data_IF_785798158545
#
_entry.id   IF_785798158545
#
_cell.length_a   1.000
_cell.length_b   1.000
_cell.length_c   1.000
_cell.angle_alpha   90.00
_cell.angle_beta   90.00
_cell.angle_gamma   90.00
#
_symmetry.space_group_name_H-M   'P 1'
#
loop_
_entity.id
_entity.type
_entity.pdbx_description
1 polymer ?
#
# COMPACT_ATOMS: atom_id res chain seq x y z
N UNK A 1 0.61 -4.33 26.06
CA UNK A 1 2.12 -3.75 25.64
C UNK A 1 1.91 -3.02 24.63
N UNK A 2 1.65 -1.53 24.07
CA UNK A 2 1.42 -0.95 22.87
C UNK A 2 3.23 -1.27 22.48
N UNK A 3 3.22 -1.67 20.86
CA UNK A 3 4.38 -1.53 20.27
C UNK A 3 5.00 -0.26 20.30
N UNK A 4 6.21 0.04 20.47
CA UNK A 4 6.97 0.68 20.50
C UNK A 4 8.00 1.25 19.20
N UNK A 5 8.13 2.48 18.88
CA UNK A 5 9.11 2.56 17.77
C UNK A 5 10.36 2.04 18.05
N UNK A 6 11.36 1.46 16.91
CA UNK A 6 12.76 1.53 16.86
C UNK A 6 13.54 2.26 16.06
N UNK A 7 14.83 2.11 16.74
CA UNK A 7 15.79 2.65 15.67
C UNK A 7 15.44 2.17 14.03
N UNK A 8 15.63 3.22 13.13
CA UNK A 8 15.91 2.95 11.84
C UNK A 8 16.01 3.67 10.49
N UNK A 9 17.64 3.37 10.59
CA UNK A 9 18.92 3.81 10.24
C UNK A 9 19.07 3.57 8.44
N UNK A 10 17.80 4.27 7.69
CA UNK A 10 17.54 3.92 6.74
C UNK A 10 17.56 5.50 5.68
N UNK A 11 18.06 5.35 4.72
CA UNK A 11 17.45 6.70 3.55
C UNK A 11 16.68 5.76 2.61
N UNK A 12 15.48 6.63 1.91
CA UNK A 12 15.08 6.48 0.85
C UNK A 12 15.99 6.79 -0.07
N UNK A 13 16.32 5.87 -0.86
CA UNK A 13 17.21 6.16 -2.22
C UNK A 13 16.50 6.09 -3.23
N UNK A 14 15.59 5.29 -3.66
CA UNK A 14 14.82 5.20 -5.19
C UNK A 14 13.88 4.95 -4.20
N UNK A 15 12.64 5.61 -5.55
CA UNK A 15 11.08 4.88 -5.86
C UNK A 15 10.63 5.15 -6.44
N UNK A 16 9.66 4.24 -7.09
CA UNK A 16 8.66 4.47 -8.46
C UNK A 16 7.61 3.45 -8.23
N UNK A 17 6.30 4.39 -9.01
CA UNK A 17 5.35 3.72 -8.95
C UNK A 17 4.63 3.45 -10.65
N UNK A 18 3.90 2.56 -10.53
CA UNK A 18 3.25 2.20 -12.08
C UNK A 18 2.16 2.16 -12.05
N UNK A 19 1.23 2.79 -12.54
CA UNK A 19 -0.29 2.46 -12.67
C UNK A 19 -0.79 2.08 -14.14
N UNK A 20 -2.13 1.76 -13.16
CA UNK A 20 -2.77 1.19 -14.80
C UNK A 20 -3.30 2.38 -15.51
N UNK A 21 -4.00 2.51 -16.46
CA UNK A 21 -5.47 3.73 -17.29
C UNK A 21 -6.24 4.26 -15.83
N UNK A 22 -6.27 5.42 -15.92
CA UNK A 22 -7.02 5.88 -14.90
C UNK A 22 -8.43 6.14 -15.90
N UNK A 23 -9.54 5.20 -15.10
CA UNK A 23 -10.48 4.71 -15.51
C UNK A 23 -11.48 5.42 -14.53
N UNK A 24 -12.94 6.27 -15.41
CA UNK A 24 -13.87 7.41 -14.33
C UNK A 24 -14.68 5.60 -13.78
N UNK A 25 -15.25 5.78 -12.69
CA UNK A 25 -16.11 5.10 -12.16
C UNK A 25 -17.48 4.84 -12.53
N UNK A 26 -18.16 5.72 -13.78
CA UNK A 26 -19.04 5.41 -14.74
C UNK A 26 -18.73 4.03 -15.79
N UNK A 27 -17.36 4.36 -16.66
CA UNK A 27 -16.45 3.65 -17.33
C UNK A 27 -16.57 1.84 -16.40
N UNK A 28 -15.97 2.18 -15.44
CA UNK A 28 -15.74 1.06 -14.57
C UNK A 28 -16.78 0.11 -14.45
N UNK A 29 -18.23 0.95 -13.91
CA UNK A 29 -18.96 0.35 -14.03
C UNK A 29 -20.36 -0.33 -14.38
N UNK A 30 -19.92 0.35 -16.09
CA UNK A 30 -20.54 -0.16 -17.55
C UNK A 30 -19.52 -1.65 -17.52
N UNK A 31 -18.67 -1.99 -17.38
CA UNK A 31 -17.99 -3.10 -17.37
C UNK A 31 -18.02 -3.91 -16.73
N UNK A 32 -18.04 -3.68 -15.30
CA UNK A 32 -17.58 -4.49 -14.31
C UNK A 32 -19.36 -4.83 -14.22
N UNK A 33 -20.45 -4.62 -14.52
CA UNK A 33 -21.89 -5.04 -14.55
C UNK A 33 -21.98 -5.48 -13.27
N UNK A 34 -22.10 -4.43 -12.00
CA UNK A 34 -22.43 -4.90 -11.11
C UNK A 34 -24.23 -5.12 -10.89
N UNK A 35 -25.07 -5.92 -10.55
CA UNK A 35 -26.30 -5.47 -10.22
C UNK A 35 -26.69 -5.17 -9.55
N UNK A 36 -27.77 -4.08 -9.69
CA UNK A 36 -28.51 -3.18 -9.00
C UNK A 36 -29.94 -4.26 -7.75
N UNK A 37 -29.94 -4.44 -7.05
CA UNK A 37 -30.73 -5.88 -6.13
C UNK A 37 -32.14 -4.54 -6.39
N UNK A 38 -32.16 -2.96 -6.47
CA UNK A 38 -33.09 -2.83 -6.36
C UNK A 38 -34.37 -2.66 -7.62
N UNK A 39 -33.22 -3.08 -8.40
CA UNK A 39 -34.05 -2.79 -9.74
C UNK A 39 -33.34 -4.15 -11.13
N UNK A 40 -34.08 -5.21 -10.44
CA UNK A 40 -33.28 -6.40 -11.42
C UNK A 40 -33.08 -6.10 -13.13
N UNK A 41 -32.01 -6.95 -13.16
CA UNK A 41 -31.88 -6.19 -14.56
C UNK A 41 -30.91 -5.39 -15.58
N UNK A 42 -30.86 -4.17 -14.36
CA UNK A 42 -29.94 -3.67 -14.78
C UNK A 42 -28.57 -3.43 -13.50
N UNK A 43 -27.76 -2.71 -13.81
CA UNK A 43 -26.24 -2.62 -13.24
C UNK A 43 -26.07 -1.06 -12.65
N UNK A 44 -25.51 -1.73 -11.83
CA UNK A 44 -25.68 0.10 -10.69
C UNK A 44 -24.73 0.66 -11.27
N UNK A 45 -25.02 2.48 -11.58
CA UNK A 45 -24.16 3.60 -11.94
C UNK A 45 -23.39 3.47 -11.26
N UNK A 46 -22.18 4.05 -11.94
CA UNK A 46 -20.94 4.57 -11.48
C UNK A 46 -21.31 5.80 -10.25
N UNK A 47 -22.04 6.69 -10.47
CA UNK A 47 -22.44 7.93 -9.97
C UNK A 47 -22.85 7.31 -8.60
N UNK A 48 -23.54 6.33 -8.21
CA UNK A 48 -24.19 5.85 -6.79
C UNK A 48 -22.89 4.65 -6.39
N UNK A 49 -21.73 3.98 -7.11
CA UNK A 49 -20.66 3.54 -6.39
C UNK A 49 -20.01 4.80 -5.96
N UNK A 50 -19.84 6.09 -7.03
CA UNK A 50 -18.77 7.02 -6.38
C UNK A 50 -19.40 7.91 -4.81
N UNK A 51 -20.76 7.61 -5.22
CA UNK A 51 -21.27 8.62 -3.90
C UNK A 51 -21.54 7.21 -2.67
N UNK A 52 -20.83 6.13 -2.71
CA UNK A 52 -20.83 5.30 -1.32
C UNK A 52 -19.34 5.07 -1.48
N UNK A 53 -18.27 5.38 -2.10
CA UNK A 53 -16.66 4.82 -2.08
C UNK A 53 -16.25 6.28 -1.75
N UNK A 54 -16.53 7.14 -2.30
CA UNK A 54 -16.27 8.54 -2.25
C UNK A 54 -14.84 8.21 -3.57
N UNK A 55 -15.11 7.09 -4.36
CA UNK A 55 -13.97 7.20 -5.65
C UNK A 55 -14.44 7.50 -7.07
N UNK A 56 -14.44 8.93 -7.92
CA UNK A 56 -14.84 9.06 -8.80
C UNK A 56 -13.63 8.69 -10.05
N UNK A 57 -12.30 8.19 -9.94
CA UNK A 57 -11.70 7.40 -10.64
C UNK A 57 -10.38 6.21 -10.18
N UNK A 58 -10.20 5.25 -10.84
CA UNK A 58 -9.41 4.42 -10.40
C UNK A 58 -8.57 3.85 -11.21
N UNK A 59 -7.27 3.26 -11.31
CA UNK A 59 -6.81 3.30 -11.89
C UNK A 59 -6.67 1.78 -12.11
N UNK A 60 -7.06 0.88 -13.27
CA UNK A 60 -7.65 -0.15 -13.93
C UNK A 60 -6.80 -0.98 -15.33
N UNK A 61 -5.89 -1.78 -15.09
CA UNK A 61 -4.91 -2.24 -15.95
C UNK A 61 -5.17 -3.26 -16.27
N UNK A 62 -5.88 -4.71 -16.43
CA UNK A 62 -5.73 -6.12 -16.34
C UNK A 62 -4.59 -6.89 -17.09
N UNK A 63 -4.42 -5.45 -18.55
CA UNK A 63 -3.69 -6.16 -19.58
C UNK A 63 -2.35 -5.65 -19.38
N UNK A 64 -2.08 -4.71 -18.79
CA UNK A 64 -1.19 -4.00 -18.34
C UNK A 64 -0.32 -4.44 -17.09
N UNK A 65 -1.37 -5.18 -16.11
CA UNK A 65 -0.61 -6.14 -15.15
C UNK A 65 -0.75 -7.65 -15.48
N UNK A 66 -1.20 -7.83 -16.71
CA UNK A 66 -1.13 -9.40 -17.20
C UNK A 66 -0.56 -10.23 -16.74
N UNK A 67 0.90 -9.92 -16.63
CA UNK A 67 2.52 -10.70 -16.18
C UNK A 67 3.00 -9.73 -14.77
N UNK A 68 4.34 -10.60 -14.70
CA UNK A 68 4.90 -9.55 -13.85
C UNK A 68 6.40 -9.02 -14.18
N UNK A 69 6.11 -8.90 -15.62
CA UNK A 69 7.37 -8.36 -15.43
C UNK A 69 6.74 -6.61 -15.54
N UNK A 70 5.52 -5.83 -15.47
CA UNK A 70 5.47 -4.81 -15.21
C UNK A 70 5.59 -4.06 -13.75
N UNK A 71 5.63 -5.12 -12.65
CA UNK A 71 5.97 -4.96 -11.34
C UNK A 71 7.67 -4.77 -11.66
N UNK A 72 7.96 -5.75 -12.07
CA UNK A 72 9.99 -5.74 -12.01
C UNK A 72 10.26 -4.33 -13.06
N UNK A 73 9.72 -4.39 -14.05
CA UNK A 73 10.26 -2.55 -14.84
C UNK A 73 9.79 -1.33 -13.82
N UNK A 74 8.81 -1.54 -12.84
CA UNK A 74 8.68 -0.30 -11.58
C UNK A 74 9.79 -0.57 -10.40
N UNK A 75 10.15 -1.69 -10.61
CA UNK A 75 11.33 -1.95 -9.40
C UNK A 75 12.60 -1.93 -10.44
N UNK A 76 13.13 -2.09 -11.29
CA UNK A 76 14.09 -1.40 -12.22
C UNK A 76 14.02 -0.03 -12.17
N UNK A 77 12.99 0.53 -12.61
CA UNK A 77 12.72 2.26 -12.52
C UNK A 77 13.58 2.96 -11.32
N UNK A 78 12.98 2.35 -9.58
CA UNK A 78 13.53 2.45 -8.59
C UNK A 78 14.80 1.94 -8.37
N UNK A 79 15.16 1.17 -9.05
CA UNK A 79 16.97 1.02 -8.73
C UNK A 79 17.42 1.88 -9.65
N UNK A 80 17.45 2.45 -10.88
CA UNK A 80 18.14 3.27 -11.80
C UNK A 80 17.84 4.81 -11.47
N UNK A 81 16.76 4.92 -9.89
CA UNK A 81 16.16 6.07 -9.28
C UNK A 81 17.37 6.48 -8.25
N UNK A 82 17.87 4.88 -7.63
CA UNK A 82 18.75 5.26 -6.96
C UNK A 82 20.26 5.17 -7.16
N UNK A 83 20.47 5.11 -8.58
CA UNK A 83 21.72 5.34 -9.13
C UNK A 83 22.81 3.46 -9.30
N UNK A 84 21.67 2.70 -8.54
CA UNK A 84 21.98 0.92 -8.07
C UNK A 84 21.73 0.01 -9.34
N UNK A 85 22.79 -0.87 -9.65
CA UNK A 85 22.53 -2.05 -10.35
C UNK A 85 21.93 -3.42 -9.49
N UNK A 86 20.96 -4.36 -10.22
CA UNK A 86 20.24 -5.20 -9.28
C UNK A 86 21.76 -6.33 -8.34
N UNK A 87 22.99 -6.16 -9.06
CA UNK A 87 24.12 -7.01 -8.12
C UNK A 87 23.86 -5.67 -7.04
N UNK A 88 23.63 -4.98 -6.50
CA UNK A 88 24.24 -3.86 -5.08
C UNK A 88 23.15 -4.31 -4.35
N UNK A 89 22.02 -4.94 -4.81
CA UNK A 89 21.40 -5.73 -3.34
C UNK A 89 21.33 -6.84 -2.52
N UNK A 90 21.47 -6.68 -1.44
CA UNK A 90 21.58 -8.00 -0.67
C UNK A 90 20.08 -8.55 0.26
N UNK A 91 19.12 -7.72 0.06
CA UNK A 91 17.97 -8.21 0.55
C UNK A 91 16.60 -7.28 -0.30
N UNK A 92 15.55 -8.71 -0.91
CA UNK A 92 14.31 -8.27 -1.10
C UNK A 92 13.29 -8.74 -0.59
N UNK A 93 12.20 -7.67 -0.22
CA UNK A 93 11.32 -8.02 -0.07
C UNK A 93 9.98 -7.75 -0.68
N UNK A 94 8.83 -8.62 -1.03
CA UNK A 94 7.96 -8.73 -1.93
C UNK A 94 7.02 -8.75 -1.56
N UNK A 95 5.51 -7.39 -1.49
CA UNK A 95 4.48 -7.40 -0.98
C UNK A 95 3.40 -7.70 -1.57
N UNK A 96 2.61 -8.42 -1.65
CA UNK A 96 1.44 -9.15 -1.90
C UNK A 96 0.09 -9.18 -1.31
N UNK A 97 -1.03 -8.86 -1.53
CA UNK A 97 -2.55 -10.06 -1.08
C UNK A 97 -3.00 -10.55 -2.30
N UNK A 98 -2.53 -10.75 -3.48
CA UNK A 98 -3.00 -10.82 -4.63
C UNK A 98 -1.75 -11.36 -5.55
N UNK A 99 -1.16 -12.23 -5.28
CA UNK A 99 0.26 -12.97 -5.90
C UNK A 99 -0.47 -13.42 -7.27
N UNK A 100 0.67 -13.05 -7.96
CA UNK A 100 0.20 -14.08 -9.73
C UNK A 100 0.13 -15.79 -9.22
N UNK A 101 1.05 -16.17 -8.55
CA UNK A 101 1.11 -17.78 -8.35
C UNK A 101 0.80 -17.21 -6.37
N UNK A 102 0.28 -18.37 -5.67
CA UNK A 102 -0.26 -18.34 -4.49
C UNK A 102 0.51 -19.28 -3.54
N UNK A 103 1.12 -20.44 -4.41
CA UNK A 103 2.15 -21.19 -3.62
C UNK A 103 4.03 -21.08 -3.55
N UNK A 104 4.70 -21.23 -3.00
CA UNK A 104 5.83 -21.48 -2.95
C UNK A 104 6.82 -20.01 -3.32
N UNK A 105 6.35 -18.97 -2.38
CA UNK A 105 6.38 -17.72 -2.99
C UNK A 105 7.13 -17.66 -4.31
N UNK A 106 6.52 -17.71 -5.41
CA UNK A 106 7.25 -18.03 -6.60
C UNK A 106 7.30 -16.59 -7.44
N UNK A 107 6.10 -15.32 -6.88
CA UNK A 107 6.20 -14.45 -7.37
C UNK A 107 7.61 -13.56 -7.13
N UNK A 108 8.29 -13.78 -5.84
CA UNK A 108 9.57 -13.51 -5.49
C UNK A 108 11.12 -14.12 -6.09
N UNK A 109 10.77 -14.82 -6.72
CA UNK A 109 11.65 -15.94 -7.28
C UNK A 109 11.77 -15.12 -8.79
N UNK A 110 10.23 -15.29 -9.27
CA UNK A 110 9.95 -14.88 -10.65
C UNK A 110 11.13 -13.15 -10.97
N UNK A 111 10.21 -12.58 -9.53
CA UNK A 111 10.87 -10.85 -10.04
C UNK A 111 12.55 -10.52 -9.53
N UNK A 112 13.14 -11.64 -8.91
CA UNK A 112 14.17 -11.86 -8.75
C UNK A 112 15.31 -11.98 -9.81
N UNK A 113 14.55 -12.82 -10.57
CA UNK A 113 14.97 -13.74 -12.29
C UNK A 113 15.09 -12.65 -13.10
N UNK A 114 13.85 -12.04 -12.96
CA UNK A 114 13.66 -10.91 -14.40
C UNK A 114 14.45 -9.71 -14.07
N UNK A 115 14.90 -9.31 -13.14
CA UNK A 115 15.68 -8.08 -12.29
C UNK A 115 16.96 -8.49 -12.48
N UNK A 116 17.60 -9.97 -12.70
CA UNK A 116 19.00 -10.15 -12.87
C UNK A 116 19.63 -9.93 -11.14
N UNK A 117 18.56 -10.41 -10.23
CA UNK A 117 19.51 -10.35 -8.69
C UNK A 117 20.25 -11.38 -8.28
N UNK A 118 21.39 -11.54 -7.88
CA UNK A 118 21.78 -12.77 -7.51
C UNK A 118 20.96 -13.80 -7.14
N UNK A 119 21.56 -15.02 -6.91
CA UNK A 119 20.79 -16.40 -6.62
C UNK A 119 21.38 -16.31 -5.14
N UNK A 120 22.22 -15.86 -4.50
CA UNK A 120 22.80 -15.90 -3.01
C UNK A 120 21.80 -14.34 -2.36
N UNK A 121 20.89 -14.11 -2.75
CA UNK A 121 20.12 -12.98 -2.05
C UNK A 121 18.83 -13.83 -1.79
N UNK A 122 17.99 -14.06 -0.61
CA UNK A 122 17.04 -14.91 0.09
C UNK A 122 15.76 -13.84 0.01
N UNK A 123 14.96 -13.91 -1.25
CA UNK A 123 13.83 -13.25 -0.96
C UNK A 123 13.01 -13.62 0.15
N UNK A 124 12.18 -12.47 0.54
CA UNK A 124 11.25 -12.85 1.18
C UNK A 124 9.60 -12.21 0.65
N UNK A 125 8.62 -13.39 0.83
CA UNK A 125 7.49 -12.63 -0.15
C UNK A 125 6.64 -12.63 0.77
N UNK A 126 6.11 -11.57 1.20
CA UNK A 126 4.75 -11.11 2.10
C UNK A 126 3.42 -11.11 1.84
N UNK A 127 2.64 -12.37 2.18
CA UNK A 127 1.18 -12.23 1.82
C UNK A 127 0.44 -10.85 3.22
N UNK A 128 0.75 -9.69 2.39
CA UNK A 128 0.00 -8.48 3.54
C UNK A 128 -0.38 -7.52 2.16
N UNK A 129 -1.46 -6.94 2.71
CA UNK A 129 -2.20 -5.94 1.82
C UNK A 129 -1.39 -4.48 2.35
N UNK A 130 -2.46 -3.48 2.74
CA UNK A 130 -2.54 -2.42 2.91
C UNK A 130 -1.44 -1.53 4.15
N UNK A 131 -1.06 -3.05 5.12
CA UNK A 131 -0.27 -2.45 5.91
C UNK A 131 1.36 -3.07 5.86
N UNK A 132 1.49 -3.95 4.73
CA UNK A 132 2.75 -4.01 4.27
C UNK A 132 3.85 -3.90 4.17
N UNK A 133 4.20 -2.53 3.84
CA UNK A 133 4.73 -1.62 3.46
C UNK A 133 5.58 -1.22 4.52
N UNK A 134 4.90 -1.44 6.35
CA UNK A 134 5.55 -1.25 7.77
C UNK A 134 6.14 -2.28 8.12
N UNK A 135 5.43 -3.37 7.85
CA UNK A 135 5.96 -4.79 7.63
C UNK A 135 6.96 -5.13 7.39
N UNK A 136 7.22 -4.63 6.03
CA UNK A 136 8.76 -4.82 5.18
C UNK A 136 9.70 -3.93 5.84
N UNK A 137 9.27 -2.22 5.97
CA UNK A 137 10.40 -1.62 6.60
C UNK A 137 11.02 -2.41 8.10
N UNK A 138 9.87 -3.08 8.63
CA UNK A 138 10.43 -3.23 9.82
C UNK A 138 11.28 -4.79 10.47
N UNK A 139 10.93 -5.39 8.92
CA UNK A 139 11.92 -6.44 8.63
C UNK A 139 12.93 -5.93 8.41
N UNK A 140 13.17 -4.92 7.00
CA UNK A 140 14.30 -4.45 6.67
C UNK A 140 15.55 -4.18 7.99
N UNK A 141 14.82 -3.10 8.87
CA UNK A 141 15.53 -3.06 10.44
C UNK A 141 16.15 -4.02 10.89
N UNK A 142 15.29 -5.17 10.65
CA UNK A 142 16.01 -6.30 11.75
C UNK A 142 17.02 -7.23 10.55
N UNK A 143 16.71 -7.51 9.65
CA UNK A 143 17.66 -7.87 9.19
C UNK A 143 19.01 -7.57 8.40
N UNK A 144 19.45 -6.04 8.72
CA UNK A 144 20.60 -5.25 8.91
C UNK A 144 21.11 -5.17 7.21
N UNK A 145 20.67 -5.46 6.26
CA UNK A 145 20.57 -5.35 4.89
C UNK A 145 20.86 -3.84 4.96
N UNK A 146 22.70 -3.65 3.78
CA UNK A 146 22.95 -2.48 3.61
C UNK A 146 22.04 -1.90 2.71
N UNK A 147 21.84 -2.50 1.90
CA UNK A 147 20.90 -1.76 0.43
C UNK A 147 19.73 -3.19 0.12
N UNK A 148 18.19 -2.98 0.43
CA UNK A 148 17.16 -3.57 0.27
C UNK A 148 16.31 -3.20 -0.55
N UNK A 149 15.82 -3.90 -1.34
CA UNK A 149 14.48 -3.33 -2.44
C UNK A 149 13.48 -3.73 -1.86
N UNK A 150 12.59 -3.39 -1.82
CA UNK A 150 11.16 -3.61 -1.44
C UNK A 150 10.10 -3.31 -2.45
N UNK A 151 9.29 -3.99 -3.27
CA UNK A 151 8.67 -4.22 -4.28
C UNK A 151 7.22 -4.54 -3.92
N UNK A 152 6.20 -3.65 -3.83
CA UNK A 152 4.88 -3.81 -3.46
C UNK A 152 3.79 -3.77 -4.72
N UNK A 153 3.01 -4.76 -4.53
CA UNK A 153 2.02 -4.83 -5.92
C UNK A 153 0.62 -5.22 -5.44
N UNK A 154 -0.34 -4.73 -6.02
CA UNK A 154 -2.15 -5.30 -6.11
C UNK A 154 -2.35 -5.16 -7.24
N UNK A 155 -2.85 -5.78 -7.77
CA UNK A 155 -4.01 -6.03 -8.89
C UNK A 155 -5.31 -6.97 -9.06
N UNK A 156 -5.83 -6.43 -8.94
CA UNK A 156 -7.56 -6.65 -8.34
C UNK A 156 -8.27 -6.87 -9.33
N UNK A 157 -7.85 -6.42 -10.48
CA UNK A 157 -8.26 -6.07 -11.71
C UNK A 157 -8.18 -8.18 -12.53
N UNK A 158 -7.03 -8.57 -11.96
CA UNK A 158 -6.86 -9.50 -12.53
C UNK A 158 -7.55 -11.33 -11.51
N UNK A 159 -7.64 -10.67 -10.36
CA UNK A 159 -8.21 -11.90 -9.45
C UNK A 159 -9.95 -11.58 -9.54
N UNK A 160 -10.24 -10.67 -10.09
CA UNK A 160 -11.91 -9.53 -9.96
C UNK A 160 -12.77 -10.09 -11.09
N UNK A 161 -12.04 -10.21 -12.49
CA UNK A 161 -12.53 -9.71 -13.99
C UNK A 161 -12.18 -11.05 -14.61
N UNK A 162 -13.54 -11.60 -15.58
CA UNK A 162 -13.29 -12.38 -16.36
C UNK A 162 -12.54 -11.30 -17.48
N UNK A 163 -12.25 -12.61 -18.60
CA UNK A 163 -11.52 -11.78 -19.72
C UNK A 163 -12.10 -10.62 -20.51
N UNK A 164 -13.64 -10.45 -20.56
CA UNK A 164 -14.53 -9.68 -21.07
C UNK A 164 -14.58 -8.01 -20.14
N UNK A 165 -13.86 -8.25 -18.93
CA UNK A 165 -13.33 -7.44 -18.22
C UNK A 165 -14.79 -7.25 -16.88
N UNK A 166 -15.86 -8.10 -16.98
CA UNK A 166 -16.89 -8.12 -16.23
C UNK A 166 -16.49 -8.63 -14.97
N UNK A 167 -16.82 -8.31 -13.87
CA UNK A 167 -16.80 -8.72 -12.35
C UNK A 167 -17.12 -10.15 -12.76
N UNK A 168 -16.41 -11.17 -12.36
CA UNK A 168 -16.90 -12.37 -11.91
C UNK A 168 -17.60 -12.68 -11.13
N UNK A 169 -18.83 -13.39 -11.24
CA UNK A 169 -19.53 -13.99 -10.69
C UNK A 169 -19.99 -13.84 -9.15
N UNK A 170 -18.78 -14.44 -8.22
CA UNK A 170 -18.78 -14.42 -6.82
C UNK A 170 -18.58 -13.57 -6.40
N UNK A 171 -18.22 -12.30 -7.37
CA UNK A 171 -18.10 -10.73 -6.83
C UNK A 171 -19.61 -10.09 -7.24
N UNK A 172 -20.32 -10.25 -7.56
CA UNK A 172 -21.97 -10.09 -8.23
C UNK A 172 -22.70 -11.05 -7.39
N UNK A 173 -22.88 -12.10 -7.16
CA UNK A 173 -23.96 -12.52 -6.44
C UNK A 173 -23.41 -13.86 -5.37
N UNK A 174 -22.51 -13.68 -4.16
CA UNK A 174 -22.06 -14.98 -3.18
C UNK A 174 -22.69 -15.35 -2.41
N UNK A 175 -23.69 -15.53 -2.21
CA UNK A 175 -24.65 -16.54 -1.20
C UNK A 175 -23.64 -17.09 -0.13
N UNK A 176 -22.38 -17.98 -0.66
CA UNK A 176 -21.53 -18.59 0.25
C UNK A 176 -20.54 -17.57 1.37
N UNK A 177 -20.36 -16.63 0.57
CA UNK A 177 -19.35 -15.66 1.35
C UNK A 177 -19.99 -14.82 2.54
N UNK A 178 -19.56 -14.83 3.82
CA UNK A 178 -19.90 -14.07 4.70
C UNK A 178 -20.51 -12.63 4.28
N UNK A 179 -20.07 -11.82 3.42
CA UNK A 179 -20.14 -10.36 2.82
C UNK A 179 -20.71 -10.53 1.77
N UNK A 180 -21.03 -11.64 1.35
CA UNK A 180 -21.71 -11.94 -0.26
C UNK A 180 -22.43 -10.76 -1.06
N UNK A 181 -23.17 -10.00 -0.26
CA UNK A 181 -24.39 -8.99 -0.54
C UNK A 181 -23.30 -7.73 -0.66
N UNK A 182 -22.31 -7.55 -0.33
CA UNK A 182 -21.22 -6.30 -0.80
C UNK A 182 -20.15 -6.62 -1.77
N UNK A 183 -19.86 -7.65 -2.11
CA UNK A 183 -18.48 -8.37 -2.50
C UNK A 183 -17.88 -7.64 -3.75
N UNK A 184 -18.55 -6.75 -4.64
CA UNK A 184 -18.67 -5.89 -5.73
C UNK A 184 -17.86 -4.82 -4.82
N UNK A 185 -17.81 -4.10 -3.54
CA UNK A 185 -17.58 -2.98 -3.60
C UNK A 185 -15.85 -3.62 -3.00
N UNK A 186 -15.75 -4.25 -2.76
CA UNK A 186 -13.75 -4.30 -2.63
C UNK A 186 -13.54 -4.39 -4.32
N UNK A 187 -13.68 -4.99 -5.45
CA UNK A 187 -12.76 -4.62 -6.37
C UNK A 187 -13.71 -3.13 -7.03
N UNK A 188 -14.13 -2.83 -7.17
CA UNK A 188 -14.81 -1.42 -7.03
C UNK A 188 -13.58 -0.30 -6.26
N UNK A 189 -13.36 -0.74 -5.39
CA UNK A 189 -12.85 0.44 -4.31
C UNK A 189 -10.93 0.48 -4.71
N UNK A 190 -10.78 -1.23 -4.71
CA UNK A 190 -9.48 -1.51 -5.03
C UNK A 190 -8.66 -1.15 -6.20
N UNK A 191 -7.69 -0.88 -6.63
CA UNK A 191 -6.94 -0.49 -7.43
C UNK A 191 -5.52 -1.08 -7.75
N UNK A 192 -5.17 -0.84 -9.34
CA UNK A 192 -4.53 -1.88 -9.60
C UNK A 192 -2.98 -0.99 -9.82
N UNK A 193 -1.82 -1.18 -9.19
CA UNK A 193 -0.49 -0.94 -9.15
C UNK A 193 1.06 -1.53 -8.71
N UNK A 194 1.62 -0.74 -9.09
CA UNK A 194 2.86 -1.55 -9.01
C UNK A 194 3.74 -0.02 -8.22
N UNK A 195 4.86 -0.66 -7.02
CA UNK A 195 5.62 0.42 -6.30
C UNK A 195 6.98 -0.80 -5.86
N UNK A 196 8.10 0.08 -6.04
CA UNK A 196 8.97 -0.29 -5.53
C UNK A 196 9.86 1.12 -4.70
N UNK A 197 10.69 0.48 -3.99
CA UNK A 197 11.07 1.38 -3.28
C UNK A 197 13.08 0.84 -2.50
N UNK A 198 14.26 1.65 -2.50
CA UNK A 198 15.45 1.01 -2.33
C UNK A 198 15.32 1.96 -0.80
N UNK A 199 16.10 1.05 0.02
CA UNK A 199 16.15 1.63 1.57
C UNK A 199 17.95 1.52 1.53
N UNK A 200 19.15 2.23 1.84
CA UNK A 200 19.88 2.24 1.77
C UNK A 200 20.13 2.51 3.37
N UNK A 201 21.49 1.50 3.68
CA UNK A 201 21.67 2.25 5.23
C UNK A 201 22.33 2.83 5.81
N UNK A 202 22.31 3.46 6.76
CA UNK A 202 23.20 4.62 7.12
C UNK A 202 23.19 5.17 8.66
N UNK A 203 23.75 4.69 9.27
CA UNK A 203 24.10 4.65 10.53
C UNK A 203 24.01 6.33 11.49
N UNK A 204 23.97 7.17 10.98
CA UNK A 204 23.86 8.74 10.72
C UNK A 204 22.65 9.04 10.75
N UNK A 205 21.69 8.20 10.51
CA UNK A 205 20.42 8.54 10.05
C UNK A 205 19.50 8.13 11.28
N UNK A 206 18.92 8.98 11.91
CA UNK A 206 17.82 9.07 13.12
C UNK A 206 16.44 8.92 12.55
N UNK A 207 16.16 8.04 11.86
CA UNK A 207 15.03 7.20 11.76
C UNK A 207 14.18 6.39 12.92
N UNK A 208 12.55 6.45 12.33
CA UNK A 208 11.74 5.35 13.58
C UNK A 208 11.27 4.37 12.67
N UNK A 209 10.93 2.98 12.69
CA UNK A 209 10.36 2.45 12.04
C UNK A 209 9.30 1.56 13.94
N UNK A 210 7.83 1.79 12.74
CA UNK A 210 6.91 0.65 13.94
C UNK A 210 5.86 -0.28 13.89
N UNK A 211 5.87 -1.18 13.62
CA UNK A 211 4.81 -2.34 13.67
C UNK A 211 4.25 -2.64 14.63
N UNK A 212 2.91 -2.59 14.37
CA UNK A 212 2.39 -3.95 15.65
C UNK A 212 1.01 -4.92 14.81
N UNK A 213 1.30 -5.91 15.24
CA UNK A 213 0.00 -6.82 15.20
C UNK A 213 -1.05 -7.06 16.00
N UNK A 214 -2.21 -6.33 15.99
CA UNK A 214 -3.25 -6.04 17.11
C UNK A 214 -4.11 -7.29 17.11
N UNK A 215 -3.69 -8.62 16.60
CA UNK A 215 -4.48 -9.54 17.52
C UNK A 215 -4.54 -10.35 18.60
N UNK A 216 -3.92 -9.41 19.97
CA UNK A 216 -3.91 -9.58 21.30
C UNK A 216 -4.57 -8.25 22.00
N UNK A 217 -4.60 -7.00 21.34
CA UNK A 217 -4.87 -5.92 21.67
C UNK A 217 -5.01 -4.89 20.79
N UNK A 218 -5.49 -3.47 20.89
CA UNK A 218 -5.78 -2.76 20.18
C UNK A 218 -6.54 -1.37 21.09
N UNK A 219 -5.23 -1.31 21.18
CA UNK A 219 -5.39 0.18 22.41
C UNK A 219 -6.35 -0.10 23.79
N UNK A 220 -7.32 0.23 24.21
CA UNK A 220 -7.81 0.14 25.09
C UNK A 220 -8.93 -0.48 24.59
N UNK A 221 -9.49 -0.99 23.32
CA UNK A 221 -10.16 -2.02 22.71
C UNK A 221 -9.79 -3.59 22.60
N UNK A 222 -10.98 -4.12 23.00
CA UNK A 222 -11.23 -5.68 22.71
C UNK A 222 -10.19 -5.77 21.15
N UNK A 223 -9.18 -6.90 21.23
CA UNK A 223 -8.81 -7.07 20.25
C UNK A 223 -9.82 -7.72 18.82
N UNK A 224 -8.73 -7.53 17.37
CA UNK A 224 -9.53 -7.99 16.08
C UNK A 224 -9.19 -9.49 15.65
N UNK A 225 -9.86 -10.41 16.10
CA UNK A 225 -9.54 -11.71 15.76
C UNK A 225 -9.17 -12.22 14.46
N UNK A 226 -10.47 -11.30 13.73
CA UNK A 226 -10.81 -11.85 12.75
C UNK A 226 -10.09 -10.73 11.51
N UNK A 227 -9.77 -11.68 10.12
CA UNK A 227 -9.16 -10.73 9.25
C UNK A 227 -10.46 -9.58 8.42
N UNK A 228 -9.58 -8.75 8.23
CA UNK A 228 -10.68 -7.34 7.92
C UNK A 228 -10.93 -7.71 6.73
N UNK A 229 -10.22 -8.33 5.60
CA UNK A 229 -10.70 -8.52 4.28
C UNK A 229 -10.45 -10.54 4.45
N UNK A 230 -11.46 -10.81 3.91
CA UNK A 230 -11.45 -12.10 3.93
C UNK A 230 -11.44 -13.09 2.89
N UNK A 231 -10.55 -13.87 2.39
CA UNK A 231 -10.17 -14.78 1.58
C UNK A 231 -10.47 -15.86 1.80
N UNK A 232 -11.72 -16.50 1.21
CA UNK A 232 -11.79 -17.82 1.21
C UNK A 232 -11.79 -18.97 0.47
N UNK A 233 -11.05 -19.75 0.15
CA UNK A 233 -10.36 -20.92 -0.89
C UNK A 233 -9.05 -20.66 -1.17
N UNK A 234 -8.46 -21.70 -2.18
CA UNK A 234 -7.52 -21.64 -2.80
C UNK A 234 -6.51 -22.07 -1.72
N UNK A 235 -6.57 -22.11 -0.46
CA UNK A 235 -5.86 -23.44 1.01
C UNK A 235 -6.08 -24.22 1.18
N UNK A 236 -5.35 -24.88 2.16
CA UNK A 236 -5.76 -26.11 2.18
C UNK A 236 -7.54 -26.75 3.16
N UNK A 237 -8.38 -25.37 3.90
CA UNK A 237 -9.37 -25.40 4.11
C UNK A 237 -10.51 -25.78 3.29
N UNK A 238 -10.20 -25.31 2.04
CA UNK A 238 -10.52 -24.98 1.03
C UNK A 238 -9.91 -24.95 -0.36
N UNK A 239 -9.76 -26.42 -0.75
CA UNK A 239 -8.39 -26.49 -2.06
C UNK A 239 -9.51 -26.34 -3.30
N UNK A 240 -8.70 -25.56 -4.30
CA UNK A 240 -9.23 -25.66 -5.30
C UNK A 240 -9.69 -26.84 -6.39
N UNK A 241 -11.04 -26.56 -6.94
CA UNK A 241 -11.49 -27.83 -7.66
C UNK A 241 -12.82 -28.62 -6.62
N UNK A 242 -12.44 -28.33 -4.94
CA UNK A 242 -13.54 -28.29 -4.09
C UNK A 242 -15.11 -27.58 -4.84
N UNK A 243 -16.22 -28.45 -5.31
CA UNK A 243 -17.38 -28.03 -5.02
C UNK A 243 -17.92 -26.93 -4.34
N UNK A 244 -17.88 -25.76 -4.70
CA UNK A 244 -18.15 -24.49 -4.02
C UNK A 244 -16.85 -23.59 -3.79
N UNK A 245 -15.12 -24.12 -4.22
CA UNK A 245 -14.51 -23.58 -4.38
C UNK A 245 -14.22 -22.31 -4.86
N UNK A 246 -14.88 -22.12 -6.14
CA UNK A 246 -14.86 -21.01 -6.87
C UNK A 246 -15.66 -20.13 -6.38
N UNK A 247 -16.75 -19.69 -5.84
CA UNK A 247 -17.64 -18.76 -5.24
C UNK A 247 -16.91 -18.35 -3.86
N UNK A 248 -15.56 -19.58 -3.21
CA UNK A 248 -15.09 -18.59 -2.09
C UNK A 248 -13.59 -18.38 -2.47
N UNK A 249 -13.06 -18.64 -3.53
CA UNK A 249 -11.64 -18.16 -4.31
C UNK A 249 -11.95 -16.50 -4.65
N UNK A 250 -12.39 -15.78 -3.65
CA UNK A 250 -12.36 -14.13 -3.80
C UNK A 250 -12.66 -13.66 -2.50
N UNK A 251 -12.31 -12.21 -2.60
CA UNK A 251 -12.12 -11.71 -1.56
C UNK A 251 -13.11 -10.60 -0.99
N UNK A 252 -13.62 -10.41 0.37
CA UNK A 252 -14.58 -9.48 0.83
C UNK A 252 -14.18 -8.81 2.26
N UNK A 253 -14.97 -7.43 2.11
CA UNK A 253 -14.44 -7.01 3.26
C UNK A 253 -15.45 -6.71 4.58
N UNK A 254 -14.70 -6.15 5.35
CA UNK A 254 -15.65 -6.21 6.97
C UNK A 254 -15.74 -4.85 7.14
N UNK A 255 -16.76 -3.79 6.56
CA UNK A 255 -16.97 -2.74 6.82
C UNK A 255 -16.86 -1.82 7.82
N UNK A 256 -17.55 -2.29 8.70
CA UNK A 256 -17.36 -1.96 10.27
C UNK A 256 -16.46 -1.45 10.90
N UNK A 257 -15.75 -3.39 10.86
CA UNK A 257 -14.33 -3.47 11.20
C UNK A 257 -13.34 -3.08 10.54
N UNK A 258 -12.97 -2.60 9.53
CA UNK A 258 -12.41 -1.61 8.23
C UNK A 258 -12.39 -0.31 9.39
N UNK A 259 -13.42 0.23 9.63
CA UNK A 259 -13.68 1.63 9.36
C UNK A 259 -12.98 1.99 11.13
N UNK A 260 -13.81 0.77 12.00
CA UNK A 260 -13.06 0.81 13.21
C UNK A 260 -11.35 0.94 13.17
N UNK A 261 -11.06 0.21 12.49
CA UNK A 261 -9.50 -0.77 12.97
C UNK A 261 -8.64 0.56 12.22
N UNK A 262 -8.89 1.17 10.94
CA UNK A 262 -8.65 2.28 9.75
C UNK A 262 -8.10 3.32 11.34
N UNK A 263 -9.33 4.15 11.59
CA UNK A 263 -9.45 5.15 12.42
C UNK A 263 -8.72 5.08 13.71
N UNK A 264 -8.60 3.92 14.42
CA UNK A 264 -8.06 3.41 15.60
C UNK A 264 -6.69 3.40 15.16
N UNK A 265 -6.25 2.35 14.33
CA UNK A 265 -4.79 2.33 14.13
C UNK A 265 -4.10 3.37 13.99
N UNK A 266 -4.47 4.14 12.85
CA UNK A 266 -3.74 5.61 12.25
C UNK A 266 -3.37 6.12 13.55
N UNK A 267 -5.03 6.33 14.52
CA UNK A 267 -4.37 7.63 15.83
C UNK A 267 -3.24 6.84 16.54
N UNK A 268 -3.06 5.23 16.47
CA UNK A 268 -1.95 4.64 17.70
C UNK A 268 -0.99 4.50 16.83
N UNK A 269 -0.72 4.75 15.59
CA UNK A 269 0.85 5.20 15.31
C UNK A 269 0.84 6.61 15.35
N UNK A 270 -0.13 7.28 15.16
CA UNK A 270 0.26 8.51 15.14
C UNK A 270 0.88 8.72 17.01
N UNK A 271 0.47 8.36 17.93
CA UNK A 271 0.49 8.73 19.43
C UNK A 271 1.93 7.90 19.83
N UNK A 272 1.83 6.54 19.25
CA UNK A 272 3.51 6.15 19.26
C UNK A 272 4.72 6.83 18.67
N UNK A 273 4.60 7.32 17.87
CA UNK A 273 5.69 8.31 17.10
C UNK A 273 5.40 9.51 18.16
N UNK A 274 4.82 10.26 17.96
CA UNK A 274 4.94 11.42 19.14
C UNK A 274 5.12 11.00 20.21
N UNK A 275 4.86 9.65 21.23
CA UNK A 275 5.74 9.29 22.42
C UNK A 275 7.15 8.99 22.35
N UNK A 276 7.67 8.20 21.12
CA UNK A 276 8.54 8.74 20.97
C UNK A 276 9.86 9.11 20.76
N UNK A 277 8.68 10.40 19.68
CA UNK A 277 9.57 11.62 19.30
C UNK A 277 8.25 12.78 19.37
N UNK A 278 8.47 13.21 20.55
CA UNK A 278 7.72 14.60 20.48
C UNK A 278 8.10 15.35 19.51
N UNK A 279 6.80 16.26 19.04
CA UNK A 279 6.25 17.17 17.50
C UNK A 279 7.26 16.23 16.79
N UNK A 280 7.07 14.78 16.53
CA UNK A 280 7.64 14.37 15.12
C UNK A 280 6.72 15.07 13.56
N UNK A 281 5.91 15.17 13.80
CA UNK A 281 5.28 15.70 12.67
C UNK A 281 5.65 17.41 12.04
N UNK A 282 6.09 18.09 13.37
CA UNK A 282 6.99 19.60 12.87
C UNK A 282 8.23 18.78 11.79
N UNK A 283 9.02 18.57 12.68
CA UNK A 283 9.66 17.50 11.93
C UNK A 283 10.18 16.87 10.83
N UNK A 284 8.87 16.36 10.09
CA UNK A 284 8.59 15.45 8.71
C UNK A 284 8.42 16.43 7.73
N UNK A 285 8.41 16.67 6.26
CA UNK A 285 7.85 17.58 5.32
C UNK A 285 6.30 17.16 4.45
N UNK A 286 6.95 15.43 4.85
CA UNK A 286 4.96 14.90 4.23
C UNK A 286 4.87 13.73 5.44
N UNK A 287 3.66 13.45 5.11
CA UNK A 287 2.93 12.72 6.11
C UNK A 287 2.44 11.43 4.89
N UNK A 288 2.72 10.44 4.22
CA UNK A 288 2.03 9.69 3.68
C UNK A 288 1.35 8.69 4.14
N UNK A 289 0.13 8.87 3.92
CA UNK A 289 -0.90 7.88 5.33
C UNK A 289 -1.69 7.00 3.88
N UNK A 290 -1.92 5.75 4.11
CA UNK A 290 -2.63 4.55 3.57
C UNK A 290 -3.49 5.06 2.92
N UNK A 291 -4.13 4.95 1.90
CA UNK A 291 -4.89 5.75 1.03
C UNK A 291 -6.33 4.70 0.92
N UNK A 292 -7.02 4.43 2.12
CA UNK A 292 -7.80 3.62 2.77
C UNK A 292 -9.48 3.86 1.54
N UNK A 293 -10.06 4.85 1.80
CA UNK A 293 -10.86 5.81 1.02
C UNK A 293 -11.10 7.56 1.27
N UNK A 294 -11.68 7.86 0.73
CA UNK A 294 -11.15 9.28 1.02
C UNK A 294 -11.85 10.12 2.44
N UNK A 295 -13.23 9.66 3.17
CA UNK A 295 -13.47 9.97 4.20
C UNK A 295 -12.75 9.51 5.03
N UNK A 296 -12.13 8.37 5.29
CA UNK A 296 -11.01 7.50 6.84
C UNK A 296 -9.67 8.92 6.67
N UNK A 297 -9.34 8.83 5.03
CA UNK A 297 -8.31 9.94 4.91
C UNK A 297 -8.40 11.80 5.30
N UNK A 298 -9.72 11.80 5.13
CA UNK A 298 -10.06 13.66 5.72
C UNK A 298 -10.33 12.95 6.95
N UNK A 299 -10.71 11.94 7.74
CA UNK A 299 -10.85 12.43 9.04
C UNK A 299 -9.82 11.98 9.79
N UNK A 300 -8.79 11.51 9.46
CA UNK A 300 -7.26 11.79 10.13
C UNK A 300 -7.04 12.50 9.99
N UNK A 301 -6.48 13.16 8.99
CA UNK A 301 -6.00 14.71 8.77
C UNK A 301 -6.60 15.91 9.54
N UNK A 302 -8.62 16.06 9.16
CA UNK A 302 -8.67 16.55 10.90
C UNK A 302 -8.00 15.82 11.93
N UNK A 303 -8.71 15.00 12.49
CA UNK A 303 -7.95 14.88 13.65
C UNK A 303 -6.65 15.15 14.04
N UNK A 304 -5.71 14.83 13.18
CA UNK A 304 -4.32 15.49 13.53
C UNK A 304 -3.73 17.16 13.08
N UNK A 305 -4.78 17.62 12.65
CA UNK A 305 -4.49 18.97 12.35
C UNK A 305 -3.37 19.13 11.29
N UNK A 306 -3.58 17.82 10.25
CA UNK A 306 -2.61 18.31 8.98
C UNK A 306 -3.40 19.00 7.72
N UNK A 307 -2.15 19.49 7.20
CA UNK A 307 -2.50 19.92 5.80
C UNK A 307 -2.79 19.41 4.57
N UNK A 308 -3.57 19.25 3.70
CA UNK A 308 -3.29 18.58 2.46
C UNK A 308 -2.22 18.77 2.03
N UNK A 309 -1.13 19.75 2.18
CA UNK A 309 0.00 19.62 1.36
C UNK A 309 0.84 18.93 2.24
N UNK A 310 0.78 18.69 3.57
CA UNK A 310 1.82 17.65 4.17
C UNK A 310 0.99 16.12 4.61
N UNK A 311 0.13 15.80 4.30
CA UNK A 311 -1.06 14.88 4.11
C UNK A 311 -1.53 14.74 2.63
N UNK A 312 -0.91 14.62 1.83
CA UNK A 312 -1.71 14.52 0.56
C UNK A 312 -2.09 13.45 0.04
N UNK A 313 -3.86 13.42 -0.57
CA UNK A 313 -4.62 12.26 -1.07
C UNK A 313 -4.52 12.08 -2.02
N UNK A 314 -4.71 10.90 -3.12
CA UNK A 314 -5.32 10.71 -4.41
C UNK A 314 -5.99 10.04 -4.29
N UNK A 315 -6.52 8.96 -3.41
CA UNK A 315 -7.40 8.23 -3.78
C UNK A 315 -8.75 8.15 -3.95
N UNK A 316 -9.62 9.10 -4.34
CA UNK A 316 -10.38 9.89 -4.79
C UNK A 316 -10.33 9.55 -6.17
N UNK A 317 -9.37 10.13 -6.80
CA UNK A 317 -8.73 9.65 -8.62
C UNK A 317 -8.22 8.19 -9.12
N UNK A 318 -7.31 7.83 -7.77
CA UNK A 318 -7.07 6.23 -8.17
C UNK A 318 -7.55 5.45 -7.24
N UNK A 319 -8.58 5.58 -6.37
CA UNK A 319 -8.53 4.57 -5.72
C UNK A 319 -7.86 3.95 -4.79
N UNK A 320 -8.15 2.95 -4.12
CA UNK A 320 -7.34 2.25 -3.21
C UNK A 320 -6.68 1.35 -3.55
N UNK A 321 -5.18 1.83 -4.13
CA UNK A 321 -3.83 0.81 -4.66
C UNK A 321 -2.97 0.07 -3.34
N UNK A 322 -4.10 -0.23 -2.44
CA UNK A 322 -3.58 -1.05 -1.40
C UNK A 322 -2.26 -1.14 -0.91
N UNK A 323 -0.95 -2.22 -0.84
CA UNK A 323 0.53 -2.05 -0.59
C UNK A 323 1.18 -0.72 -0.85
N UNK A 324 0.90 -0.35 -2.56
CA UNK A 324 1.40 0.47 -2.88
C UNK A 324 0.93 2.32 -2.83
N UNK A 325 0.01 2.06 -2.01
CA UNK A 325 -0.62 3.56 -2.18
C UNK A 325 0.03 4.83 -1.17
N UNK A 326 1.28 4.28 -0.51
CA UNK A 326 1.87 5.44 -0.18
C UNK A 326 3.11 5.94 -0.35
N UNK A 327 3.73 4.91 -1.06
CA UNK A 327 4.68 4.66 -2.18
C UNK A 327 4.02 5.33 -4.08
N UNK A 328 2.85 5.22 -4.15
CA UNK A 328 2.53 5.92 -4.80
C UNK A 328 2.24 7.57 -5.25
N UNK A 329 1.59 8.80 -3.77
CA UNK A 329 2.07 9.37 -2.97
C UNK A 329 3.23 9.80 -3.23
N UNK A 330 4.46 9.67 -3.06
CA UNK A 330 5.62 9.94 -3.07
C UNK A 330 6.18 9.95 -4.38
N UNK A 331 5.71 9.08 -4.88
CA UNK A 331 6.29 9.09 -6.35
C UNK A 331 5.48 10.40 -7.86
N UNK A 332 4.29 10.49 -6.99
CA UNK A 332 3.31 11.93 -7.14
C UNK A 332 4.38 13.20 -6.68
N UNK A 333 4.49 13.49 -5.73
CA UNK A 333 5.45 14.52 -4.79
C UNK A 333 6.52 14.29 -6.10
N UNK A 334 7.57 13.33 -5.65
CA UNK A 334 8.47 13.50 -6.75
C UNK A 334 8.50 14.24 -8.21
N UNK A 335 7.11 13.71 -8.93
CA UNK A 335 6.90 14.26 -10.32
C UNK A 335 7.03 15.65 -10.28
N UNK A 336 6.35 16.14 -9.40
CA UNK A 336 5.70 17.45 -9.32
C UNK A 336 6.81 18.51 -8.50
N UNK A 337 7.77 17.58 -7.95
CA UNK A 337 8.88 18.70 -7.87
C UNK A 337 8.30 18.88 -6.54
N UNK A 338 7.45 18.53 -5.49
CA UNK A 338 7.32 19.00 -4.58
C UNK A 338 8.68 18.39 -3.06
N UNK A 339 9.17 17.45 -3.50
CA UNK A 339 10.49 17.11 -2.54
C UNK A 339 11.70 17.51 -2.92
N UNK A 340 12.43 17.44 -2.02
CA UNK A 340 13.71 17.92 -1.75
C UNK A 340 14.61 17.05 -0.95
N UNK A 341 16.08 17.08 -1.59
CA UNK A 341 16.58 15.81 -1.09
C UNK A 341 17.04 15.89 0.72
N UNK A 342 17.36 15.33 0.88
CA UNK A 342 17.13 15.40 2.17
C UNK A 342 15.41 15.42 3.38
N UNK A 343 14.46 15.53 2.85
CA UNK A 343 13.38 15.97 3.35
C UNK A 343 13.23 14.53 4.00
N UNK A 344 12.68 14.67 4.97
CA UNK A 344 11.65 13.58 5.97
C UNK A 344 10.35 13.49 5.59
N UNK A 345 10.66 12.02 5.74
CA UNK A 345 8.76 11.03 5.12
C UNK A 345 8.45 10.48 6.32
N UNK A 346 7.28 10.68 6.94
CA UNK A 346 6.67 9.87 7.64
C UNK A 346 5.67 8.77 6.60
N UNK A 347 5.39 7.92 6.51
CA UNK A 347 4.74 7.11 5.83
C UNK A 347 3.94 6.20 7.63
N UNK A 348 2.66 6.10 7.15
CA UNK A 348 1.71 5.22 8.19
C UNK A 348 0.66 4.59 7.46
N UNK A 349 0.65 3.58 7.67
CA UNK A 349 0.02 2.29 7.34
C UNK A 349 -1.04 1.64 8.38
N UNK A 350 -2.20 1.24 8.02
CA UNK A 350 -2.95 0.30 8.65
C UNK A 350 -3.51 -0.63 7.69
N UNK A 351 -3.93 -2.02 7.55
CA UNK A 351 -4.34 -3.02 6.97
C UNK A 351 -5.19 -4.50 7.33
N UNK A 352 -5.40 -5.24 6.62
CA UNK A 352 -5.95 -6.23 6.88
C UNK A 352 -5.21 -6.83 7.68
N UNK A 353 -4.72 -8.10 8.23
CA UNK A 353 -4.14 -8.74 9.69
C UNK A 353 -4.67 -9.03 10.81
N UNK A 354 -5.31 -8.11 11.80
CA UNK A 354 -4.99 -7.18 11.29
C UNK A 354 -3.48 -6.49 11.79
N UNK A 355 -3.30 -5.30 11.04
CA UNK A 355 -1.60 -4.88 11.31
C UNK A 355 -1.47 -3.34 11.18
N UNK A 356 -0.96 -2.86 11.79
CA UNK A 356 -0.45 -1.71 11.19
C UNK A 356 1.14 -0.76 11.89
N UNK A 357 1.15 -0.44 11.18
CA UNK A 357 2.78 0.46 11.42
C UNK A 357 3.04 1.79 10.50
N UNK A 358 4.10 2.20 10.80
CA UNK A 358 4.94 3.42 10.48
C UNK A 358 6.20 3.53 10.53
N UNK A 359 6.83 4.55 9.56
CA UNK A 359 8.18 4.67 9.61
C UNK A 359 8.52 6.08 8.99
N UNK A 360 9.57 6.61 9.42
CA UNK A 360 10.36 7.93 9.11
C UNK A 360 11.61 7.98 8.69
N UNK A 361 12.12 8.05 7.62
CA UNK A 361 13.23 8.05 6.90
C UNK A 361 12.97 9.51 6.06
N UNK A 362 14.59 9.87 6.01
CA UNK A 362 14.80 10.73 4.62
C UNK A 362 15.13 10.48 3.48
N UNK A 363 14.30 11.13 2.48
CA UNK A 363 14.26 10.34 1.38
C UNK A 363 15.78 11.39 0.68
N UNK A 364 16.23 10.83 -0.13
CA UNK A 364 17.58 11.12 -0.63
C UNK A 364 17.63 10.10 -1.96
N UNK A 365 17.03 10.88 -2.49
CA UNK A 365 16.81 10.17 -4.24
C UNK A 365 17.45 10.74 -4.82
N UNK A 366 18.82 10.03 -6.06
CA UNK A 366 19.74 11.30 -6.51
C UNK A 366 18.24 12.11 -7.67
N UNK A 367 18.93 13.59 -7.77
CA UNK A 367 18.19 14.46 -8.99
C UNK A 367 17.34 15.15 -7.75
N UNK A 368 16.48 14.84 -7.24
CA UNK A 368 15.81 15.44 -6.11
C UNK A 368 16.85 17.00 -5.94
N UNK A 369 15.79 18.33 -6.41
CA UNK A 369 16.47 19.56 -5.48
C UNK A 369 17.11 19.62 -4.78
N UNK A 370 18.35 19.97 -4.28
CA UNK A 370 18.68 20.40 -3.05
C UNK A 370 17.90 21.46 -2.14
N UNK A 371 18.28 21.27 -1.07
CA UNK A 371 17.53 22.22 0.07
C UNK A 371 18.46 23.60 -0.42
N UNK A 372 17.37 24.82 -0.04
CA UNK A 372 18.16 26.58 -0.59
C UNK A 372 18.96 25.88 0.64
N UNK A 373 20.77 26.45 0.32
CA UNK A 373 21.58 26.31 1.73
C UNK A 373 20.86 27.83 2.73
N UNK A 374 20.75 27.80 3.80
CA UNK A 374 20.64 29.06 4.08
C UNK A 374 22.14 29.29 4.20
N UNK A 375 21.87 30.80 3.56
CA UNK A 375 22.82 31.57 3.48
C UNK A 375 23.16 32.18 4.93
N UNK A 376 24.15 31.77 5.23
CA UNK A 376 24.18 33.14 6.90
C UNK A 376 24.38 34.09 6.56
N UNK A 377 23.46 35.11 6.97
CA UNK A 377 23.47 36.46 7.18
C UNK A 377 24.71 36.61 8.12
N UNK A 378 26.12 36.83 8.61
CA UNK A 378 26.53 37.00 8.79
C UNK A 378 26.82 38.60 9.18
N UNK A 379 26.15 39.30 10.04
CA UNK A 379 26.03 40.54 10.62
C UNK A 379 27.05 40.59 11.06
N UNK A 380 27.91 41.72 10.30
CA UNK A 380 29.35 42.01 10.21
C UNK A 380 28.54 43.52 11.56
N UNK A 381 28.95 43.28 12.96
CA UNK A 381 28.55 44.62 13.84
C UNK A 381 30.35 45.45 13.57
N UNK A 382 30.08 46.07 13.17
CA UNK A 382 31.18 47.26 13.26
C UNK A 382 30.95 48.19 14.58
#
# INVERSE_FOLDING_TARGET
MHAAPAPFPYALTGAHTTLGPVITMDAWAKVAQVPDRRDPGKALEGSFITRLLGVESKSWGPEQFATPETVAETARAALAGARLEPRDIDAVIVVTCNPYQILLDQDAFTLMRLLGIADDVPPLQLGAGCAGLARAAALVGRLQAERALVIAYSVPSRISTGADGALLPAYRDNAVHPFGRNMWSAPALFSDAASAMVLERDEDIDGLVLYSRDSQSFGDEPAIDDPLIHFLGGGTDSPAGTPGSAELACFGMNPPEITRYYSGGMTLNHQALESARPGYLEQVSRVYTHQANPRLVEEFVQQTGLTAQKAPSNVRHLGNTVSPSTLALLHADQLEGNLSYGDRACFSVVGSGPERGAFITPIRIPGLRQPATATATATATA
#
